data_IF_700321200193
#
_entry.id   IF_700321200193
#
_cell.length_a   1.000
_cell.length_b   1.000
_cell.length_c   1.000
_cell.angle_alpha   90.00
_cell.angle_beta   90.00
_cell.angle_gamma   90.00
#
_symmetry.space_group_name_H-M   'P 1'
#
loop_
_entity.id
_entity.type
_entity.pdbx_description
1 polymer ?
#
# COMPACT_ATOMS: atom_id res chain seq x y z
N UNK A 1 8.72 17.07 14.56
CA UNK A 1 8.03 18.17 13.52
C UNK A 1 7.00 18.01 14.10
N UNK A 2 5.75 19.01 14.54
CA UNK A 2 4.70 19.40 14.32
C UNK A 2 3.52 20.21 13.37
N UNK A 3 2.30 19.82 12.80
CA UNK A 3 2.18 20.20 11.74
C UNK A 3 0.58 20.59 12.08
N UNK A 4 -0.01 19.72 13.01
CA UNK A 4 -1.59 20.00 13.56
C UNK A 4 -1.48 19.59 15.28
N UNK A 5 -2.92 20.30 16.24
CA UNK A 5 -2.30 20.49 17.29
C UNK A 5 -3.32 19.38 18.11
N UNK A 6 -4.02 18.78 17.18
CA UNK A 6 -4.72 17.37 17.33
C UNK A 6 -3.41 16.24 16.83
N UNK A 7 -3.18 15.21 17.94
CA UNK A 7 -2.38 14.70 17.37
C UNK A 7 -2.49 13.32 16.62
N UNK A 8 -3.84 12.74 16.63
CA UNK A 8 -4.55 12.12 15.10
C UNK A 8 -4.04 12.81 13.88
N UNK A 9 -4.29 13.89 13.87
CA UNK A 9 -4.27 14.63 12.40
C UNK A 9 -2.94 14.83 12.17
N UNK A 10 -2.07 15.31 13.37
CA UNK A 10 -0.32 15.65 12.96
C UNK A 10 0.17 14.26 12.61
N UNK A 11 -0.32 13.00 13.11
CA UNK A 11 0.33 12.06 12.80
C UNK A 11 0.32 11.28 10.91
N UNK A 12 -1.52 11.95 10.57
CA UNK A 12 -2.06 11.50 9.29
C UNK A 12 -1.18 12.72 8.26
N UNK A 13 -1.08 13.68 8.47
CA UNK A 13 -0.24 14.60 8.05
C UNK A 13 1.31 14.44 8.04
N UNK A 14 1.74 14.07 8.90
CA UNK A 14 3.23 13.74 8.60
C UNK A 14 3.57 12.46 8.10
N UNK A 15 2.84 11.21 7.81
CA UNK A 15 1.75 10.12 7.01
C UNK A 15 2.37 10.88 5.50
N UNK A 16 1.55 11.45 5.46
CA UNK A 16 0.82 12.60 3.85
C UNK A 16 2.58 12.98 3.48
N UNK A 17 3.54 13.88 4.14
CA UNK A 17 4.71 14.56 4.29
C UNK A 17 5.90 13.00 3.51
N UNK A 18 5.59 11.87 4.18
CA UNK A 18 6.71 10.91 3.88
C UNK A 18 6.77 10.59 2.10
N UNK A 19 4.92 10.37 1.47
CA UNK A 19 4.36 10.47 0.16
C UNK A 19 4.99 11.09 -0.42
N UNK A 20 4.56 12.66 0.01
CA UNK A 20 4.84 13.87 -0.74
C UNK A 20 6.00 14.31 -1.48
N UNK A 21 7.21 13.34 -0.89
CA UNK A 21 8.73 13.49 -1.68
C UNK A 21 9.04 13.01 -3.20
N UNK A 22 7.77 11.76 -3.15
CA UNK A 22 7.40 11.28 -4.59
C UNK A 22 6.26 11.31 -5.36
N UNK A 23 5.55 12.50 -4.98
CA UNK A 23 4.89 13.62 -5.65
C UNK A 23 3.40 12.53 -5.40
N UNK A 24 3.33 11.57 -4.44
CA UNK A 24 1.71 11.11 -4.26
C UNK A 24 1.26 12.07 -3.65
N UNK A 25 1.49 13.44 -2.46
CA UNK A 25 0.58 14.50 -1.88
C UNK A 25 1.64 15.33 -2.37
N UNK A 26 0.64 16.42 -2.29
CA UNK A 26 1.09 18.03 -2.48
C UNK A 26 1.30 18.57 -0.73
N UNK A 27 2.81 19.34 -0.84
CA UNK A 27 2.88 19.96 0.39
C UNK A 27 1.87 20.89 1.41
N UNK A 28 1.63 21.71 -0.17
CA UNK A 28 0.84 23.08 -0.01
C UNK A 28 -0.81 22.98 0.96
N UNK A 29 -0.67 21.69 0.49
CA UNK A 29 -2.39 20.96 0.41
C UNK A 29 -2.24 20.45 2.24
N UNK A 30 -0.84 19.64 2.38
CA UNK A 30 -0.47 19.16 3.62
C UNK A 30 -0.47 20.52 4.76
N UNK A 31 0.27 21.34 4.23
CA UNK A 31 0.53 22.63 5.54
C UNK A 31 -0.76 23.38 5.08
N UNK A 32 -1.63 23.29 4.38
CA UNK A 32 -2.95 23.60 4.45
C UNK A 32 -3.89 22.90 5.45
N UNK A 33 -3.93 21.90 5.41
CA UNK A 33 -4.66 21.14 6.40
C UNK A 33 -4.35 21.56 7.58
N UNK A 34 -3.06 21.54 7.97
CA UNK A 34 -2.66 21.22 8.99
C UNK A 34 -2.96 22.69 10.18
N UNK A 35 -3.11 23.89 9.40
CA UNK A 35 -3.56 25.64 9.48
C UNK A 35 -5.55 25.36 9.38
N UNK A 36 -5.80 24.76 8.50
CA UNK A 36 -7.40 24.94 8.69
C UNK A 36 -7.95 24.51 9.18
N UNK A 37 -8.00 22.83 9.20
CA UNK A 37 -8.78 21.87 9.55
C UNK A 37 -8.67 22.22 11.33
N UNK A 38 -10.43 22.30 11.74
CA UNK A 38 -10.49 22.24 13.09
C UNK A 38 -9.84 21.35 14.17
N UNK A 39 -9.20 21.38 15.06
CA UNK A 39 -8.76 20.03 16.21
C UNK A 39 -10.20 19.09 16.69
N UNK A 40 -10.10 17.97 15.91
CA UNK A 40 -10.95 16.51 16.83
C UNK A 40 -12.46 17.00 15.75
N UNK A 41 -12.46 17.81 14.34
CA UNK A 41 -13.83 17.93 13.43
C UNK A 41 -12.86 17.12 12.27
N UNK A 42 -13.54 16.39 12.42
CA UNK A 42 -13.66 15.04 11.11
C UNK A 42 -14.46 15.52 10.26
N UNK A 43 -15.21 16.31 10.70
CA UNK A 43 -16.11 16.58 9.20
C UNK A 43 -14.86 17.58 8.38
N UNK A 44 -14.45 18.81 8.74
CA UNK A 44 -13.67 19.47 8.69
C UNK A 44 -12.21 19.25 7.42
N UNK A 45 -12.06 17.68 8.34
CA UNK A 45 -10.79 17.43 7.83
C UNK A 45 -11.65 16.52 6.75
N UNK A 46 -12.63 15.83 6.57
CA UNK A 46 -13.54 14.99 4.81
C UNK A 46 -12.97 16.39 3.93
N UNK A 47 -14.05 17.22 4.26
CA UNK A 47 -14.42 18.51 3.25
C UNK A 47 -13.04 18.99 3.12
N UNK A 48 -12.12 18.98 3.64
CA UNK A 48 -10.54 19.92 3.85
C UNK A 48 -10.57 18.88 2.33
N UNK A 49 -9.95 17.95 2.27
CA UNK A 49 -9.24 16.77 1.67
C UNK A 49 -9.92 16.67 0.53
N UNK A 50 -11.13 16.13 0.61
CA UNK A 50 -11.90 15.87 -0.87
C UNK A 50 -12.40 17.40 -1.27
N UNK A 51 -12.35 18.41 -1.48
CA UNK A 51 -11.85 19.37 -2.26
C UNK A 51 -10.72 19.36 -2.52
N UNK A 52 -9.35 19.11 -1.53
CA UNK A 52 -8.00 18.88 -2.46
C UNK A 52 -8.06 17.73 -3.40
N UNK A 53 -8.92 16.48 -3.33
CA UNK A 53 -8.84 15.68 -4.69
C UNK A 53 -9.34 16.67 -5.55
N UNK A 54 -10.86 17.18 -5.50
CA UNK A 54 -11.74 17.23 -6.87
C UNK A 54 -10.73 18.52 -7.25
N UNK A 55 -10.00 19.32 -6.85
CA UNK A 55 -9.32 20.49 -7.35
C UNK A 55 -7.77 20.07 -8.14
N UNK A 56 -7.75 18.32 -7.63
CA UNK A 56 -6.26 18.08 -8.25
C UNK A 56 -7.04 17.30 -9.57
N UNK A 57 -8.12 16.72 -9.30
CA UNK A 57 -8.94 16.46 -10.99
C UNK A 57 -8.72 17.35 -11.80
N UNK A 58 -9.60 18.63 -11.63
CA UNK A 58 -9.44 19.61 -12.36
C UNK A 58 -8.34 20.00 -13.13
N UNK A 59 -7.08 20.48 -12.03
CA UNK A 59 -6.09 20.20 -12.43
C UNK A 59 -4.88 19.11 -13.54
N UNK A 60 -5.45 18.21 -13.14
CA UNK A 60 -4.86 16.82 -13.86
C UNK A 60 -5.36 16.80 -15.85
N UNK A 61 -6.80 17.07 -15.96
CA UNK A 61 -7.07 17.60 -16.81
C UNK A 61 -6.93 18.72 -17.75
N UNK A 62 -6.75 20.07 -16.98
CA UNK A 62 -5.88 21.03 -17.63
C UNK A 62 -4.21 20.98 -18.00
N UNK A 63 -3.63 19.65 -17.09
CA UNK A 63 -2.44 19.20 -17.75
C UNK A 63 -2.70 18.07 -18.56
N UNK A 64 -3.45 17.38 -19.14
CA UNK A 64 -3.84 16.70 -20.18
C UNK A 64 -4.21 17.41 -21.29
N UNK A 65 -4.81 18.42 -21.21
CA UNK A 65 -4.96 19.10 -22.21
C UNK A 65 -3.78 19.98 -23.29
N UNK A 66 -3.08 20.10 -22.25
CA UNK A 66 -1.41 20.90 -22.80
C UNK A 66 -0.36 19.96 -22.69
N UNK A 67 -0.99 18.21 -23.12
CA UNK A 67 0.11 17.47 -23.24
C UNK A 67 1.13 17.01 -21.99
N UNK A 68 0.86 17.70 -20.83
CA UNK A 68 1.88 17.75 -19.54
C UNK A 68 1.61 16.14 -18.90
N UNK A 69 1.80 14.98 -19.63
CA UNK A 69 1.29 13.75 -18.92
C UNK A 69 2.28 13.32 -17.71
N UNK A 70 3.49 13.82 -17.36
CA UNK A 70 3.85 13.42 -16.32
C UNK A 70 3.16 14.29 -15.10
N UNK A 71 2.88 15.46 -15.16
CA UNK A 71 2.29 16.45 -14.56
C UNK A 71 0.71 15.98 -14.25
N UNK A 72 -0.04 15.52 -14.98
CA UNK A 72 -0.89 15.20 -15.12
C UNK A 72 -1.13 13.67 -14.40
N UNK A 73 -0.50 12.36 -14.07
CA UNK A 73 -0.12 11.83 -13.47
C UNK A 73 0.17 11.83 -12.63
N UNK A 74 1.19 13.22 -11.59
CA UNK A 74 1.14 13.63 -10.00
C UNK A 74 -0.05 14.05 -9.89
N UNK A 75 -0.94 15.00 -10.35
CA UNK A 75 -1.76 15.34 -9.73
C UNK A 75 -2.86 14.52 -9.46
N UNK A 76 -3.19 13.47 -10.69
CA UNK A 76 -4.22 12.56 -10.57
C UNK A 76 -3.83 11.14 -9.00
N UNK A 77 -2.19 11.29 -8.50
CA UNK A 77 -1.91 10.66 -7.91
C UNK A 77 -2.18 11.47 -6.60
N UNK A 78 -1.96 12.57 -6.25
CA UNK A 78 -2.30 13.76 -5.34
C UNK A 78 -4.11 13.52 -5.35
N UNK A 79 -4.68 13.25 -5.98
CA UNK A 79 -6.30 13.31 -6.06
C UNK A 79 -6.17 12.08 -5.47
N UNK A 80 -6.31 10.95 -5.80
CA UNK A 80 -6.10 9.74 -5.06
C UNK A 80 -5.83 9.84 -3.63
N UNK A 81 -4.39 10.15 -3.01
CA UNK A 81 -4.46 10.40 -1.70
C UNK A 81 -5.06 11.26 -0.49
N UNK A 82 -5.66 12.59 -1.76
CA UNK A 82 -6.24 13.24 -1.25
C UNK A 82 -7.81 12.43 -1.07
N UNK A 83 -8.60 11.81 -1.40
CA UNK A 83 -9.42 11.05 -1.27
C UNK A 83 -9.62 10.15 -0.39
N UNK A 84 -8.24 9.31 0.27
CA UNK A 84 -8.03 8.65 0.84
C UNK A 84 -8.08 9.09 2.15
N UNK A 85 -7.01 10.42 2.47
CA UNK A 85 -7.73 11.24 3.34
C UNK A 85 -8.94 11.72 3.71
N UNK A 86 -9.75 11.85 2.99
CA UNK A 86 -11.24 12.23 3.03
C UNK A 86 -12.12 10.82 3.44
N UNK A 87 -11.84 9.39 3.28
CA UNK A 87 -12.66 8.59 3.87
C UNK A 87 -12.16 7.71 4.96
N UNK A 88 -10.72 8.70 5.24
CA UNK A 88 -9.84 7.67 6.70
C UNK A 88 -11.03 7.97 7.81
N UNK A 89 -11.89 8.82 8.55
CA UNK A 89 -12.34 8.36 9.66
C UNK A 89 -13.50 7.94 9.71
N UNK A 90 -13.82 7.42 8.60
CA UNK A 90 -15.51 6.98 8.16
C UNK A 90 -14.89 5.34 7.88
N UNK A 91 -13.61 5.17 7.52
CA UNK A 91 -13.90 3.28 7.36
C UNK A 91 -13.95 2.27 7.84
N UNK A 92 -14.25 3.02 9.13
CA UNK A 92 -15.20 1.89 10.21
C UNK A 92 -16.55 1.32 9.97
N UNK A 93 -17.08 2.24 9.28
CA UNK A 93 -18.17 2.00 8.55
C UNK A 93 -18.76 1.99 7.18
N UNK A 94 -18.16 0.54 6.66
CA UNK A 94 -18.14 0.72 5.41
C UNK A 94 -19.66 1.08 4.29
N UNK A 95 -20.59 0.86 5.58
CA UNK A 95 -22.26 1.53 5.05
C UNK A 95 -21.95 3.16 4.95
N UNK A 96 -20.94 3.45 5.55
CA UNK A 96 -21.11 4.91 5.18
C UNK A 96 -21.19 5.43 4.09
N UNK A 97 -21.86 6.91 3.52
CA UNK A 97 -22.34 7.19 2.85
C UNK A 97 -20.50 7.87 1.79
N UNK A 98 -20.35 8.42 3.40
CA UNK A 98 -18.93 9.93 3.09
C UNK A 98 -17.83 8.64 2.36
N UNK A 99 -17.93 7.58 3.36
CA UNK A 99 -16.90 6.38 3.12
C UNK A 99 -17.11 6.27 1.58
N UNK A 100 -17.78 5.13 0.96
CA UNK A 100 -18.30 4.85 0.01
C UNK A 100 -18.33 5.80 -1.50
N UNK A 101 -18.39 6.99 -1.53
CA UNK A 101 -18.16 8.30 -2.42
C UNK A 101 -16.51 8.10 -2.23
N UNK A 102 -16.22 8.78 -1.11
CA UNK A 102 -14.46 9.09 -1.09
C UNK A 102 -13.78 8.48 -1.44
N UNK A 103 -13.84 6.98 -1.45
CA UNK A 103 -13.25 5.65 -1.92
C UNK A 103 -13.13 5.28 -2.90
N UNK A 104 -14.95 5.44 -3.43
CA UNK A 104 -14.78 5.41 -4.83
C UNK A 104 -13.91 6.71 -5.99
N UNK A 105 -14.03 7.72 -5.58
CA UNK A 105 -13.24 8.66 -6.13
C UNK A 105 -11.85 8.50 -5.54
N UNK A 106 -11.21 7.81 -4.48
CA UNK A 106 -9.71 7.40 -4.46
C UNK A 106 -9.29 6.84 -5.54
N UNK A 107 -10.38 5.51 -5.57
CA UNK A 107 -10.13 4.24 -6.55
C UNK A 107 -10.18 4.98 -8.20
N UNK A 108 -11.55 5.79 -8.48
CA UNK A 108 -10.93 6.20 -9.64
C UNK A 108 -10.08 7.40 -10.08
N UNK A 109 -9.71 7.97 -9.33
CA UNK A 109 -8.49 9.04 -9.44
C UNK A 109 -7.10 8.50 -9.35
N UNK A 110 -6.84 7.05 -8.95
CA UNK A 110 -5.57 6.16 -9.34
C UNK A 110 -5.71 5.76 -10.36
N UNK A 111 -7.15 4.90 -10.81
CA UNK A 111 -6.94 3.81 -11.97
C UNK A 111 -6.88 4.79 -13.11
N UNK A 112 -7.17 6.47 -12.73
CA UNK A 112 -6.82 7.51 -14.13
C UNK A 112 -5.45 7.45 -14.04
N UNK A 113 -4.45 7.90 -13.02
CA UNK A 113 -3.09 7.77 -13.30
C UNK A 113 -2.12 6.49 -14.07
N UNK A 114 -3.30 5.13 -13.60
CA UNK A 114 -2.67 3.88 -13.88
C UNK A 114 -2.07 3.84 -15.09
N UNK A 115 -2.57 4.55 -16.17
CA UNK A 115 -1.70 4.05 -17.53
C UNK A 115 -0.63 5.35 -17.98
N UNK A 116 -0.83 6.22 -17.06
CA UNK A 116 0.33 7.39 -16.75
C UNK A 116 1.51 6.95 -16.30
N UNK A 117 1.46 6.01 -15.87
CA UNK A 117 2.64 5.53 -14.90
C UNK A 117 4.03 5.04 -15.34
N UNK A 118 5.18 5.24 -14.90
CA UNK A 118 6.29 4.91 -15.72
C UNK A 118 6.50 3.29 -15.51
N UNK A 119 6.25 2.86 -14.70
CA UNK A 119 6.33 1.33 -14.41
C UNK A 119 5.05 0.35 -14.39
N UNK A 120 4.84 -0.88 -14.96
CA UNK A 120 3.28 -1.57 -15.14
C UNK A 120 3.28 -1.60 -13.34
N UNK A 121 1.17 -0.94 -13.62
CA UNK A 121 0.82 -1.18 -12.41
C UNK A 121 -0.28 -1.93 -13.19
N UNK A 122 -0.85 -2.86 -12.56
CA UNK A 122 -2.35 -3.59 -12.86
C UNK A 122 -3.09 -4.07 -11.68
N UNK A 123 -4.25 -3.90 -12.64
CA UNK A 123 -5.80 -4.49 -11.23
C UNK A 123 -5.02 -5.99 -10.86
N UNK A 124 -5.08 -6.33 -9.98
CA UNK A 124 -5.55 -7.74 -9.73
C UNK A 124 -6.90 -8.36 -9.99
N UNK A 125 -6.57 -9.21 -10.98
CA UNK A 125 -7.47 -10.23 -11.08
C UNK A 125 -6.50 -11.41 -10.37
N UNK A 126 -7.64 -12.24 -9.49
CA UNK A 126 -7.28 -13.52 -8.82
C UNK A 126 -7.89 -14.08 -9.41
N UNK A 127 -7.43 -15.45 -10.34
CA UNK A 127 -8.31 -16.46 -10.91
C UNK A 127 -9.00 -17.13 -9.87
N UNK A 128 -10.48 -17.77 -10.23
CA UNK A 128 -11.59 -17.73 -8.86
C UNK A 128 -12.22 -17.11 -8.21
N UNK A 129 -11.72 -15.73 -8.20
CA UNK A 129 -12.22 -14.54 -7.63
C UNK A 129 -13.10 -13.46 -8.33
N UNK A 130 -14.56 -13.47 -8.11
CA UNK A 130 -15.38 -12.98 -9.01
C UNK A 130 -15.63 -11.65 -8.50
N UNK A 131 -15.00 -11.22 -6.99
CA UNK A 131 -15.25 -9.30 -6.62
C UNK A 131 -13.81 -9.11 -7.01
N UNK A 132 -14.13 -7.75 -8.33
CA UNK A 132 -12.86 -6.98 -8.17
C UNK A 132 -11.87 -6.71 -6.70
N UNK A 133 -10.87 -7.33 -7.13
CA UNK A 133 -9.87 -7.21 -5.72
C UNK A 133 -9.65 -6.06 -6.39
N UNK A 134 -9.71 -5.42 -4.99
CA UNK A 134 -8.78 -3.86 -5.00
C UNK A 134 -7.56 -4.37 -4.99
N UNK A 135 -6.36 -4.73 -5.47
CA UNK A 135 -5.59 -5.44 -5.50
C UNK A 135 -4.50 -4.36 -6.75
N UNK A 136 -3.13 -4.34 -6.88
CA UNK A 136 -2.97 -3.92 -7.86
C UNK A 136 -0.95 -4.40 -7.47
N UNK A 137 -0.82 -4.98 -9.04
CA UNK A 137 0.36 -6.01 -9.32
C UNK A 137 1.14 -4.56 -9.74
N UNK A 138 2.73 -4.03 -9.49
CA UNK A 138 3.05 -3.23 -9.84
C UNK A 138 4.62 -3.29 -9.74
N UNK A 139 5.32 -2.46 -10.50
CA UNK A 139 7.02 -2.53 -10.59
C UNK A 139 7.11 -3.46 -11.93
N UNK A 140 8.88 -3.60 -11.91
CA UNK A 140 9.36 -4.15 -13.09
C UNK A 140 9.04 -5.63 -13.54
N UNK A 141 8.60 -5.94 -14.21
CA UNK A 141 8.21 -7.37 -14.73
C UNK A 141 9.50 -8.01 -15.00
N UNK A 142 10.47 -8.93 -14.08
CA UNK A 142 11.09 -10.18 -13.95
C UNK A 142 10.81 -11.62 -14.00
N UNK A 143 11.07 -11.94 -15.12
CA UNK A 143 11.37 -13.60 -15.58
C UNK A 143 11.76 -14.06 -14.24
N UNK A 144 11.21 -14.66 -12.97
CA UNK A 144 12.13 -15.70 -11.82
C UNK A 144 12.75 -13.85 -10.84
N UNK A 145 11.90 -13.38 -11.06
CA UNK A 145 11.98 -12.01 -10.07
C UNK A 145 11.36 -12.20 -8.79
N UNK A 146 12.04 -11.56 -8.19
CA UNK A 146 11.77 -11.62 -7.05
C UNK A 146 9.85 -10.48 -6.81
N UNK A 147 9.26 -11.19 -5.71
CA UNK A 147 7.75 -10.64 -5.86
C UNK A 147 7.50 -10.58 -4.32
N UNK A 148 6.92 -9.19 -3.64
CA UNK A 148 6.35 -8.42 -2.69
C UNK A 148 5.13 -8.60 -2.46
N UNK A 149 4.25 -9.39 -1.58
CA UNK A 149 2.97 -9.43 -1.40
C UNK A 149 2.37 -8.42 -0.12
N UNK A 150 1.92 -7.59 -0.29
CA UNK A 150 1.54 -6.41 0.67
C UNK A 150 0.25 -6.58 0.54
N UNK A 151 -0.41 -6.62 2.04
CA UNK A 151 -1.52 -7.23 2.98
C UNK A 151 -1.76 -5.72 3.48
N UNK A 152 -2.79 -5.28 2.58
CA UNK A 152 -3.57 -3.96 3.41
C UNK A 152 -5.21 -4.08 4.05
N UNK A 153 -5.93 -3.32 4.49
CA UNK A 153 -7.10 -3.15 5.07
C UNK A 153 -7.66 -2.46 6.26
N UNK A 154 -7.14 -2.75 7.17
CA UNK A 154 -7.85 -2.34 8.35
C UNK A 154 -7.26 -0.58 8.42
N UNK A 155 -6.03 -0.30 8.20
CA UNK A 155 -5.71 1.57 8.46
C UNK A 155 -5.69 1.70 6.83
N UNK A 156 -5.04 1.35 5.50
CA UNK A 156 -4.98 1.43 4.60
C UNK A 156 -5.47 0.61 3.45
N UNK A 157 -5.50 1.51 1.94
CA UNK A 157 -6.22 1.07 1.17
C UNK A 157 -4.86 0.29 0.36
N UNK A 158 -5.42 -0.27 -1.04
CA UNK A 158 -4.34 -0.82 -1.79
C UNK A 158 -3.64 0.77 -2.29
N UNK A 159 -4.07 2.32 -2.68
CA UNK A 159 -3.46 2.88 -3.30
C UNK A 159 -2.50 3.87 -2.65
N UNK A 160 -2.83 3.52 -1.16
CA UNK A 160 -2.51 4.12 0.10
C UNK A 160 -0.95 2.90 -0.39
N UNK A 161 -1.06 2.53 -0.08
CA UNK A 161 0.14 0.98 -0.17
C UNK A 161 0.97 1.40 -1.28
N UNK A 162 0.38 1.52 -3.08
CA UNK A 162 1.40 1.98 -3.79
C UNK A 162 2.37 3.60 -3.89
N UNK A 163 1.32 4.34 -3.07
CA UNK A 163 1.96 5.40 -2.68
C UNK A 163 3.28 5.39 -1.80
N UNK A 164 3.31 4.83 -0.82
CA UNK A 164 4.40 4.53 -0.06
C UNK A 164 5.68 3.41 -0.15
N UNK A 165 5.15 2.21 -0.79
CA UNK A 165 5.93 1.14 -1.55
C UNK A 165 6.17 1.64 -2.99
N UNK A 166 5.92 1.58 -4.15
CA UNK A 166 6.25 1.69 -5.36
C UNK A 166 7.42 2.42 -5.50
N UNK A 167 7.79 3.92 -4.98
CA UNK A 167 8.94 4.55 -5.13
C UNK A 167 10.39 3.49 -4.19
N UNK A 168 9.89 2.56 -3.42
CA UNK A 168 10.99 1.55 -2.87
C UNK A 168 11.23 0.80 -4.28
N UNK A 169 9.91 0.01 -4.22
CA UNK A 169 10.04 -1.19 -5.06
C UNK A 169 10.77 -1.11 -6.80
N UNK A 170 10.93 0.56 -7.33
CA UNK A 170 11.42 0.48 -8.52
C UNK A 170 12.73 0.67 -8.33
N UNK A 171 13.50 1.49 -7.27
CA UNK A 171 14.84 1.36 -7.11
C UNK A 171 15.53 -0.02 -6.63
N UNK A 172 14.64 -0.86 -5.88
CA UNK A 172 15.49 -2.45 -5.39
C UNK A 172 14.79 -3.11 -6.56
N UNK A 173 14.67 -3.17 -7.80
CA UNK A 173 14.58 -4.09 -8.63
C UNK A 173 13.31 -5.04 -8.69
N UNK A 174 12.02 -4.82 -7.48
CA UNK A 174 10.78 -5.99 -6.81
C UNK A 174 9.55 -5.80 -7.49
N UNK A 175 8.80 -6.71 -7.62
CA UNK A 175 7.55 -6.70 -8.33
C UNK A 175 6.50 -6.37 -6.84
N UNK A 176 6.02 -5.98 -6.97
CA UNK A 176 5.03 -5.42 -5.77
C UNK A 176 3.30 -6.32 -5.59
N UNK A 177 2.75 -6.88 -5.43
CA UNK A 177 1.65 -7.23 -5.29
C UNK A 177 0.89 -6.69 -3.56
N UNK A 178 0.10 -6.05 -3.92
CA UNK A 178 -0.63 -5.19 -2.81
C UNK A 178 -2.76 -5.66 -3.07
N UNK A 179 -2.91 -6.16 -1.78
CA UNK A 179 -3.91 -6.62 -1.77
C UNK A 179 -4.73 -5.69 -0.73
N UNK A 180 -6.03 -5.18 -1.22
CA UNK A 180 -6.80 -4.88 0.21
C UNK A 180 -7.70 -5.97 0.76
N UNK A 181 -7.19 -6.56 1.77
CA UNK A 181 -7.88 -7.42 2.84
C UNK A 181 -8.77 -6.91 3.50
N UNK A 182 -10.44 -7.02 3.12
CA UNK A 182 -11.67 -6.53 4.26
C UNK A 182 -11.83 -7.48 5.02
N UNK A 183 -11.94 -7.40 6.22
CA UNK A 183 -12.58 -8.51 6.78
C UNK A 183 -13.38 -9.62 6.87
N UNK A 184 -13.89 -9.81 5.77
CA UNK A 184 -14.34 -11.15 5.13
C UNK A 184 -13.97 -12.09 4.20
N UNK A 185 -12.52 -11.69 3.52
CA UNK A 185 -12.03 -11.57 2.59
C UNK A 185 -11.10 -12.78 2.85
N UNK A 186 -10.01 -12.66 3.68
CA UNK A 186 -8.63 -12.41 4.59
C UNK A 186 -7.70 -13.86 4.23
N UNK A 187 -8.52 -15.25 4.06
CA UNK A 187 -8.21 -16.11 3.95
C UNK A 187 -7.84 -16.92 2.45
N UNK A 188 -8.99 -17.21 1.98
CA UNK A 188 -8.62 -17.34 0.61
C UNK A 188 -8.12 -17.11 -0.38
N UNK A 189 -7.89 -15.45 -0.39
CA UNK A 189 -7.41 -14.52 -1.43
C UNK A 189 -6.33 -14.72 -1.26
N UNK A 190 -5.68 -14.62 0.11
CA UNK A 190 -3.97 -14.55 0.39
C UNK A 190 -3.46 -15.71 -0.13
N UNK A 191 -4.28 -16.85 0.11
CA UNK A 191 -4.24 -18.34 -0.59
C UNK A 191 -4.35 -18.58 -1.87
N UNK A 192 -4.87 -18.04 -2.60
CA UNK A 192 -5.14 -17.80 -4.01
C UNK A 192 -3.97 -17.07 -4.96
N UNK A 193 -3.88 -15.97 -4.07
CA UNK A 193 -2.66 -14.70 -4.39
C UNK A 193 -0.66 -15.49 -4.35
N UNK A 194 -0.95 -16.32 -3.13
CA UNK A 194 0.36 -16.50 -2.62
C UNK A 194 0.23 -17.99 -3.94
N UNK A 195 -0.38 -18.28 -4.13
CA UNK A 195 -0.39 -19.73 -4.74
C UNK A 195 -0.29 -19.43 -6.57
N UNK A 196 -0.63 -18.37 -6.98
CA UNK A 196 -0.69 -17.76 -8.18
C UNK A 196 0.80 -17.80 -8.20
N UNK A 197 1.55 -16.37 -7.16
CA UNK A 197 2.62 -16.21 -7.53
C UNK A 197 3.90 -17.53 -7.26
N UNK A 198 3.77 -18.39 -6.42
CA UNK A 198 4.26 -19.09 -6.48
C UNK A 198 4.83 -20.38 -7.24
N UNK A 199 3.93 -20.35 -8.14
CA UNK A 199 3.89 -21.22 -9.55
C UNK A 199 4.81 -20.25 -10.67
N UNK A 200 4.78 -18.90 -10.61
CA UNK A 200 5.53 -18.21 -11.49
C UNK A 200 7.29 -17.58 -10.84
N UNK A 201 7.11 -18.10 -9.47
CA UNK A 201 8.65 -18.10 -8.72
C UNK A 201 8.52 -18.50 -7.60
N UNK A 202 10.17 -18.68 -7.37
CA UNK A 202 10.44 -19.09 -5.89
C UNK A 202 10.86 -17.77 -5.01
N UNK A 203 10.78 -17.03 -5.97
CA UNK A 203 11.23 -15.63 -4.68
C UNK A 203 9.93 -14.67 -4.30
N UNK A 204 8.98 -14.62 -3.28
CA UNK A 204 8.26 -14.55 -2.88
C UNK A 204 8.19 -13.63 -1.27
N UNK A 205 8.24 -12.95 -0.87
CA UNK A 205 8.32 -12.25 -0.03
C UNK A 205 7.18 -11.52 0.37
N UNK A 206 6.68 -11.57 1.89
CA UNK A 206 5.09 -11.11 2.32
C UNK A 206 5.85 -10.02 3.28
N UNK A 207 5.12 -8.59 3.09
CA UNK A 207 5.62 -7.84 4.13
C UNK A 207 3.99 -7.82 5.00
N UNK A 208 4.41 -7.82 6.26
CA UNK A 208 3.34 -7.44 7.36
C UNK A 208 2.78 -6.39 7.74
N UNK A 209 1.41 -6.40 8.22
CA UNK A 209 0.39 -5.50 8.20
C UNK A 209 1.01 -4.27 8.63
N UNK A 210 2.66 -3.65 9.19
CA UNK A 210 2.72 -2.71 10.13
C UNK A 210 4.39 -2.31 9.59
N UNK A 211 4.86 -3.08 8.50
CA UNK A 211 6.01 -3.12 8.30
C UNK A 211 6.81 -1.17 7.85
N UNK A 212 7.15 -0.82 8.55
CA UNK A 212 8.16 0.01 8.54
C UNK A 212 9.69 -0.60 9.70
N UNK A 213 9.30 -1.33 10.23
CA UNK A 213 10.40 -2.25 10.80
C UNK A 213 10.40 -3.47 11.31
N UNK A 214 10.66 -4.76 10.37
CA UNK A 214 10.43 -6.11 10.86
C UNK A 214 11.05 -6.26 11.82
N UNK A 215 10.92 -7.27 12.93
CA UNK A 215 11.71 -7.81 14.28
C UNK A 215 11.76 -9.42 13.64
N UNK A 216 10.86 -9.74 13.12
CA UNK A 216 10.46 -11.29 12.94
C UNK A 216 10.24 -11.30 11.31
N UNK A 217 11.31 -12.51 10.88
CA UNK A 217 11.00 -13.10 9.63
C UNK A 217 10.24 -14.82 9.67
N UNK A 218 9.59 -15.15 9.34
CA UNK A 218 9.02 -16.26 9.07
C UNK A 218 9.47 -16.88 7.73
N UNK A 219 9.29 -18.12 7.59
CA UNK A 219 9.57 -18.80 6.28
C UNK A 219 8.88 -19.89 5.95
N UNK A 220 8.00 -19.68 5.35
CA UNK A 220 6.85 -20.06 4.62
C UNK A 220 7.48 -21.45 3.92
N UNK A 221 7.36 -22.64 4.13
CA UNK A 221 7.26 -23.87 3.48
C UNK A 221 5.81 -24.19 3.06
N UNK A 222 5.56 -25.22 2.11
CA UNK A 222 4.66 -25.87 1.61
C UNK A 222 5.22 -27.23 1.13
N UNK A 223 4.47 -28.43 1.15
CA UNK A 223 5.45 -29.40 0.89
C UNK A 223 5.81 -29.72 -0.07
N UNK A 224 6.54 -29.28 -1.48
CA UNK A 224 6.81 -29.52 -2.22
C UNK A 224 8.29 -27.99 -2.46
N UNK A 225 8.14 -27.63 -1.56
CA UNK A 225 9.63 -26.56 -1.17
C UNK A 225 9.13 -25.10 -0.67
N UNK A 226 10.85 -24.12 -0.55
CA UNK A 226 10.57 -23.27 0.04
C UNK A 226 9.70 -21.82 -0.28
N UNK A 227 8.39 -21.21 -0.55
CA UNK A 227 7.01 -21.11 -0.88
C UNK A 227 7.58 -19.53 -0.64
N UNK A 228 7.48 -18.55 0.78
CA UNK A 228 8.06 -17.33 0.67
C UNK A 228 8.36 -17.22 1.70
N UNK A 229 8.69 -15.65 2.15
CA UNK A 229 9.54 -14.92 3.73
C UNK A 229 8.20 -13.92 4.01
N UNK A 230 8.06 -13.93 5.08
CA UNK A 230 7.30 -13.07 5.87
C UNK A 230 7.94 -12.30 6.99
N UNK A 231 7.71 -10.84 6.77
CA UNK A 231 8.65 -9.55 7.61
C UNK A 231 7.50 -9.19 7.79
N UNK A 232 7.70 -9.13 9.67
CA UNK A 232 6.49 -9.04 10.70
C UNK A 232 7.15 -7.83 11.39
N UNK A 233 6.65 -7.05 11.68
CA UNK A 233 7.59 -6.10 12.95
C UNK A 233 7.39 -6.47 14.53
N UNK A 234 6.37 -7.85 14.15
CA UNK A 234 6.63 -8.86 15.99
C UNK A 234 6.03 -9.84 15.63
N UNK A 235 6.61 -11.18 16.50
CA UNK A 235 6.32 -12.17 16.61
C UNK A 235 4.20 -12.59 16.85
N UNK A 236 4.00 -11.56 17.58
CA UNK A 236 2.42 -11.88 17.09
C UNK A 236 1.56 -11.65 15.80
N UNK A 237 2.54 -10.64 15.33
CA UNK A 237 1.72 -10.32 13.54
C UNK A 237 2.38 -11.74 12.91
N UNK A 238 3.45 -12.40 13.04
CA UNK A 238 3.42 -13.55 12.32
C UNK A 238 2.86 -14.68 12.78
N UNK A 239 2.15 -14.94 14.01
CA UNK A 239 1.13 -16.31 14.39
C UNK A 239 -0.03 -15.68 13.76
N UNK A 240 -0.74 -14.54 13.53
CA UNK A 240 -1.88 -13.98 13.25
C UNK A 240 -2.07 -14.19 11.47
N UNK A 241 -0.91 -13.83 11.04
CA UNK A 241 -1.22 -14.14 9.46
C UNK A 241 -0.27 -16.07 9.20
N UNK A 242 -0.03 -16.58 10.16
CA UNK A 242 0.27 -18.22 10.14
C UNK A 242 -1.03 -18.76 10.49
N UNK A 243 -1.47 -17.98 11.20
CA UNK A 243 -3.31 -18.47 11.80
C UNK A 243 -4.48 -18.55 10.92
N UNK A 244 -4.11 -17.50 10.01
CA UNK A 244 -4.39 -17.20 8.54
C UNK A 244 -4.29 -18.36 7.15
N UNK A 245 -3.42 -19.08 7.27
CA UNK A 245 -2.57 -19.49 6.22
C UNK A 245 -2.12 -20.95 7.01
N UNK A 246 -3.13 -22.14 7.79
CA UNK A 246 -3.09 -22.88 8.50
C UNK A 246 -1.96 -24.37 7.91
N UNK A 247 -1.69 -24.18 5.94
CA UNK A 247 -1.51 -25.38 5.03
C UNK A 247 -0.31 -25.22 5.08
N UNK A 248 0.61 -23.94 5.74
CA UNK A 248 1.66 -23.24 5.64
C UNK A 248 2.31 -24.02 6.64
N UNK A 249 3.38 -25.20 6.24
CA UNK A 249 4.53 -25.24 7.64
C UNK A 249 4.80 -24.14 8.20
N UNK A 250 4.48 -23.61 8.69
CA UNK A 250 6.08 -22.40 9.09
C UNK A 250 6.86 -23.06 10.50
N UNK A 251 8.16 -23.49 9.76
CA UNK A 251 9.40 -23.92 10.20
C UNK A 251 9.10 -22.83 11.36
N UNK A 252 9.18 -23.08 12.88
CA UNK A 252 8.94 -21.95 13.66
C UNK A 252 10.86 -21.39 13.69
N UNK A 253 11.11 -20.55 13.12
CA UNK A 253 12.31 -20.05 12.81
C UNK A 253 12.00 -18.44 12.88
N UNK A 254 11.59 -18.07 13.95
CA UNK A 254 11.68 -16.62 14.39
C UNK A 254 13.47 -16.30 14.41
N UNK A 255 13.99 -15.50 12.79
CA UNK A 255 14.99 -15.18 13.25
C UNK A 255 15.31 -13.98 13.59
N UNK A 256 15.77 -13.48 14.85
CA UNK A 256 15.97 -12.09 15.14
C UNK A 256 17.47 -11.68 14.04
N UNK A 257 16.89 -10.37 14.10
CA UNK A 257 17.60 -9.50 13.31
C UNK A 257 19.16 -9.81 13.08
N UNK A 258 20.09 -10.58 13.71
CA UNK A 258 21.40 -10.57 14.23
C UNK A 258 22.13 -11.82 13.68
N UNK A 259 21.35 -12.65 13.07
CA UNK A 259 21.68 -14.01 12.45
C UNK A 259 21.43 -13.80 11.50
N UNK A 260 22.91 -13.84 10.71
CA UNK A 260 23.35 -13.93 9.57
C UNK A 260 23.02 -15.50 9.18
N UNK A 261 22.68 -16.26 8.91
CA UNK A 261 21.99 -17.61 8.32
C UNK A 261 20.58 -17.72 7.67
N UNK A 262 20.80 -18.16 6.27
CA UNK A 262 21.44 -18.83 5.34
C UNK A 262 22.02 -18.93 3.85
N UNK A 263 23.05 -19.43 3.54
CA UNK A 263 23.14 -19.85 1.99
C UNK A 263 22.40 -18.92 0.76
N UNK A 264 22.74 -17.80 0.50
CA UNK A 264 22.45 -17.26 -0.76
C UNK A 264 21.51 -15.82 -0.97
N UNK A 265 21.12 -15.53 0.26
CA UNK A 265 20.23 -14.24 0.24
C UNK A 265 21.52 -13.16 0.98
N UNK A 266 21.83 -11.68 0.72
CA UNK A 266 22.46 -10.52 1.26
C UNK A 266 21.62 -10.06 1.59
N UNK A 267 21.82 -9.63 2.53
CA UNK A 267 21.16 -8.01 3.26
C UNK A 267 21.54 -6.84 2.34
N UNK A 268 20.45 -6.48 1.21
CA UNK A 268 20.75 -4.51 1.03
C UNK A 268 20.59 -4.06 2.49
N UNK A 269 21.69 -3.19 2.56
CA UNK A 269 21.86 -2.54 4.08
C UNK A 269 21.05 -1.33 3.13
N UNK A 270 20.26 -0.39 4.06
CA UNK A 270 19.54 0.68 3.40
C UNK A 270 20.56 1.60 3.79
N UNK A 271 20.63 2.13 2.52
CA UNK A 271 21.70 3.36 2.25
C UNK A 271 20.67 4.58 2.43
N UNK A 272 20.35 4.84 3.81
CA UNK A 272 19.97 5.85 4.02
C UNK A 272 20.37 6.69 5.58
N UNK A 273 21.88 6.96 5.46
CA UNK A 273 22.20 7.82 6.32
C UNK A 273 21.70 8.74 6.66
#
# INVERSE_FOLDING_TARGET
>A
MQLHSDPTFDRLLLRSLSVAANGFADATTIAGAGARVAPGDVVSWERYWRRAGDRAIERADQRLAVDDVAGARRTLLCASWAYGQAAHFYRADPACETWRTNRASQICAFRAAMPLLPDECEVLVVPGHTSPCDGYLFGRADPGGTYVVIPVGAEESAEDAYALFAPTAGVVGVRCLVIDLSVDADTAMMEAALNWLTLRTSRVFVLGWSAMAPRAVAVVRHRQGLRGVLCCPDAADVVAVCALLPELRCPSMLLPPALSVLAGFSWMASAVT
#
